data_IF_839486075550
#
_entry.id   IF_839486075550
#
_cell.length_a   1.000
_cell.length_b   1.000
_cell.length_c   1.000
_cell.angle_alpha   90.00
_cell.angle_beta   90.00
_cell.angle_gamma   90.00
#
_symmetry.space_group_name_H-M   'P 1'
#
loop_
_entity.id
_entity.type
_entity.pdbx_description
1 polymer ?
#
# COMPACT_ATOMS: atom_id res chain seq x y z
N UNK A 1 -7.20 -6.02 -16.93
CA UNK A 1 -7.25 -4.24 -17.43
C UNK A 1 -7.44 -3.26 -16.80
N UNK A 2 -7.02 -2.36 -16.08
CA UNK A 2 -7.83 -1.28 -15.29
C UNK A 2 -7.93 -0.59 -16.05
N UNK A 3 -9.73 -0.69 -16.69
CA UNK A 3 -10.32 -0.27 -17.31
C UNK A 3 -11.17 1.21 -16.87
N UNK A 4 -10.92 2.19 -17.26
CA UNK A 4 -11.42 3.56 -16.78
C UNK A 4 -10.29 4.55 -16.60
N UNK A 5 -8.93 4.47 -17.42
CA UNK A 5 -7.95 5.38 -17.27
C UNK A 5 -7.36 5.25 -15.63
N UNK A 6 -7.67 4.92 -14.81
CA UNK A 6 -6.58 4.62 -14.14
C UNK A 6 -5.41 3.75 -13.84
N UNK A 7 -4.54 3.99 -13.07
CA UNK A 7 -2.91 3.01 -13.22
C UNK A 7 -2.50 2.64 -12.06
N UNK A 8 -2.47 1.54 -12.03
CA UNK A 8 -2.60 0.70 -10.31
C UNK A 8 -0.84 0.68 -9.96
N UNK A 9 -1.15 0.64 -9.01
CA UNK A 9 0.35 -0.13 -7.91
C UNK A 9 -0.25 -0.92 -6.91
N UNK A 10 0.92 -2.33 -6.54
CA UNK A 10 0.40 -2.79 -5.64
C UNK A 10 2.06 -2.61 -4.72
N UNK A 11 2.03 -2.91 -3.24
CA UNK A 11 2.78 -3.11 -2.48
C UNK A 11 2.39 -4.42 -1.62
N UNK A 12 3.42 -5.60 -1.82
CA UNK A 12 2.87 -6.67 -0.52
C UNK A 12 4.16 -7.21 -0.64
N UNK A 13 4.11 -7.78 0.82
CA UNK A 13 5.06 -8.92 0.82
C UNK A 13 5.62 -9.84 0.70
N UNK A 14 4.35 -10.94 -0.59
CA UNK A 14 4.89 -11.64 -1.66
C UNK A 14 5.84 -11.25 -2.44
N UNK A 15 6.21 -12.15 -2.49
CA UNK A 15 7.20 -12.11 -3.88
C UNK A 15 6.28 -11.36 -5.35
N UNK A 16 7.31 -10.73 -6.12
CA UNK A 16 6.64 -10.26 -7.39
C UNK A 16 6.54 -11.53 -7.94
N UNK A 17 6.51 -12.25 -8.30
CA UNK A 17 6.71 -13.66 -9.53
C UNK A 17 5.43 -14.33 -8.80
N UNK A 18 5.15 -14.38 -7.39
CA UNK A 18 4.28 -15.19 -7.11
C UNK A 18 2.75 -14.49 -7.02
N UNK A 19 2.84 -13.12 -7.17
CA UNK A 19 2.08 -12.25 -7.43
C UNK A 19 1.39 -12.26 -9.00
N UNK A 20 2.51 -12.22 -9.51
CA UNK A 20 2.15 -12.50 -11.48
C UNK A 20 1.72 -13.84 -11.76
N UNK A 21 1.79 -15.24 -10.65
CA UNK A 21 0.65 -16.11 -11.26
C UNK A 21 -0.70 -16.22 -10.79
N UNK A 22 -0.40 -15.15 -9.97
CA UNK A 22 -2.22 -14.66 -9.26
C UNK A 22 -3.16 -13.40 -10.42
N UNK A 23 -2.03 -12.88 -11.26
CA UNK A 23 -2.97 -11.95 -11.60
C UNK A 23 -2.75 -11.82 -12.95
N UNK A 24 -3.95 -11.57 -14.00
CA UNK A 24 -3.55 -11.89 -15.19
C UNK A 24 -3.13 -10.12 -16.11
N UNK A 25 -2.42 -9.24 -15.17
CA UNK A 25 -2.17 -7.93 -15.54
C UNK A 25 -0.87 -7.88 -15.95
N UNK A 26 0.31 -8.25 -16.69
CA UNK A 26 1.70 -8.14 -16.74
C UNK A 26 2.06 -7.02 -16.29
N UNK A 27 1.55 -5.95 -16.30
CA UNK A 27 2.14 -4.38 -16.46
C UNK A 27 1.75 -3.63 -15.13
N UNK A 28 1.32 -4.26 -14.35
CA UNK A 28 1.06 -3.72 -12.83
C UNK A 28 2.08 -3.79 -12.40
N UNK A 29 2.32 -2.14 -12.09
CA UNK A 29 3.95 -1.93 -11.29
C UNK A 29 3.69 -3.01 -9.57
N UNK A 30 5.00 -3.40 -9.37
CA UNK A 30 4.83 -4.23 -7.98
C UNK A 30 5.97 -4.03 -7.14
N UNK A 31 5.41 -3.54 -6.10
CA UNK A 31 6.66 -3.20 -4.91
C UNK A 31 6.97 -4.05 -3.48
N UNK A 32 7.76 -5.29 -3.92
CA UNK A 32 8.17 -5.81 -3.00
C UNK A 32 9.01 -5.44 -1.65
N UNK A 33 7.58 -5.38 -0.77
CA UNK A 33 7.98 -5.06 0.78
C UNK A 33 8.55 -6.47 1.67
N UNK A 34 9.47 -6.36 2.15
CA UNK A 34 10.65 -7.05 2.91
C UNK A 34 10.98 -6.58 4.19
N UNK A 35 11.56 -7.84 4.75
CA UNK A 35 11.72 -7.46 6.44
C UNK A 35 13.29 -7.01 6.29
N UNK A 36 13.80 -7.05 5.71
CA UNK A 36 15.47 -6.59 5.16
C UNK A 36 15.92 -5.81 4.35
N UNK A 37 16.16 -4.82 4.51
CA UNK A 37 17.28 -3.20 3.32
C UNK A 37 17.79 -4.21 2.13
N UNK A 38 17.08 -4.83 1.31
CA UNK A 38 17.77 -4.92 0.13
C UNK A 38 17.52 -4.31 -0.93
N UNK A 39 19.35 -4.17 -1.48
CA UNK A 39 18.90 -3.32 -2.70
C UNK A 39 19.05 -3.82 -4.08
N UNK A 40 17.51 -3.54 -3.66
CA UNK A 40 17.16 -4.39 -5.28
C UNK A 40 16.30 -3.77 -5.98
N UNK A 41 15.72 -3.19 -7.05
CA UNK A 41 14.89 -2.55 -8.15
C UNK A 41 13.21 -3.12 -6.91
N UNK A 42 12.33 -1.60 -7.13
CA UNK A 42 11.09 -2.02 -6.41
C UNK A 42 10.98 -2.71 -5.45
N UNK A 43 12.33 -2.56 -4.50
CA UNK A 43 11.78 -3.27 -3.13
C UNK A 43 11.99 -2.46 -1.72
N UNK A 44 11.13 -2.71 -0.95
CA UNK A 44 11.11 -1.22 0.18
C UNK A 44 10.78 -2.16 1.09
N UNK A 45 11.96 -1.58 2.88
CA UNK A 45 12.20 -2.03 3.78
C UNK A 45 10.57 -1.81 4.70
N UNK A 46 10.05 -2.81 5.04
CA UNK A 46 8.58 -2.54 5.58
C UNK A 46 9.12 -1.33 6.98
N UNK A 47 10.48 -1.69 7.36
CA UNK A 47 10.98 -0.98 8.88
C UNK A 47 11.06 0.59 8.29
N UNK A 48 11.22 0.73 6.99
CA UNK A 48 11.45 2.36 6.06
C UNK A 48 10.25 2.95 5.83
N UNK A 49 9.32 3.44 6.48
CA UNK A 49 8.12 4.12 6.06
C UNK A 49 8.37 5.47 5.46
N UNK A 50 9.64 6.17 5.63
CA UNK A 50 9.75 7.43 4.34
C UNK A 50 10.61 6.65 3.47
N UNK A 51 11.34 5.65 2.90
CA UNK A 51 11.05 4.94 1.82
C UNK A 51 9.56 4.68 0.78
N UNK A 52 9.10 3.74 1.95
CA UNK A 52 7.69 3.69 1.57
C UNK A 52 6.83 4.88 1.09
N UNK A 53 7.15 5.88 1.89
CA UNK A 53 6.06 7.16 1.66
C UNK A 53 6.65 7.64 0.15
N UNK A 54 8.09 8.00 0.14
CA UNK A 54 8.75 8.93 -1.03
C UNK A 54 8.88 7.55 -2.46
N UNK A 55 8.08 6.73 -2.22
CA UNK A 55 7.64 5.81 -3.42
C UNK A 55 6.42 5.82 -3.79
N UNK A 56 5.24 5.71 -3.37
CA UNK A 56 4.17 6.61 -2.95
C UNK A 56 3.81 7.47 -3.62
N UNK A 57 4.85 8.49 -2.98
CA UNK A 57 4.78 9.61 -3.82
C UNK A 57 5.32 9.97 -5.25
N UNK A 58 6.08 9.13 -5.46
CA UNK A 58 6.93 9.40 -6.77
C UNK A 58 6.10 8.64 -7.79
N UNK A 59 5.14 7.83 -7.45
CA UNK A 59 4.28 7.49 -8.38
C UNK A 59 3.25 8.09 -8.51
N UNK A 60 2.90 8.72 -7.71
CA UNK A 60 1.63 9.78 -7.81
C UNK A 60 2.15 11.07 -8.75
N UNK A 61 3.08 11.16 -8.36
CA UNK A 61 3.69 12.56 -9.23
C UNK A 61 3.46 12.16 -10.78
N UNK A 62 3.75 10.49 -11.22
CA UNK A 62 3.53 10.54 -13.05
C UNK A 62 2.55 10.45 -13.40
N UNK A 63 1.08 10.52 -13.17
CA UNK A 63 -0.25 10.27 -13.24
C UNK A 63 -1.24 10.47 -12.08
N UNK A 64 -2.51 11.27 -12.58
CA UNK A 64 -3.68 11.21 -12.11
C UNK A 64 -4.49 9.56 -11.70
N UNK A 65 -5.21 9.60 -11.20
CA UNK A 65 -6.22 8.29 -11.40
C UNK A 65 -5.51 7.11 -10.99
N UNK A 66 -4.45 7.46 -9.84
CA UNK A 66 -3.65 5.92 -9.58
C UNK A 66 -4.55 5.03 -8.60
N UNK A 67 -4.87 3.86 -8.50
CA UNK A 67 -5.02 3.11 -7.43
C UNK A 67 -4.24 2.53 -6.88
N UNK A 68 -3.32 2.95 -5.54
CA UNK A 68 -2.53 2.03 -4.40
C UNK A 68 -3.35 0.86 -3.85
N UNK A 69 -2.93 0.14 -4.25
CA UNK A 69 -3.08 -0.58 -2.97
C UNK A 69 -1.97 -1.66 -2.13
N UNK A 70 -2.29 -1.67 -1.24
CA UNK A 70 -1.35 -2.35 -0.08
C UNK A 70 -1.65 -3.54 0.50
N UNK A 71 -1.14 -4.35 0.14
CA UNK A 71 -1.25 -5.70 0.94
C UNK A 71 -0.98 -6.03 1.84
N UNK A 72 -1.96 -5.96 3.17
CA UNK A 72 -1.84 -6.40 4.59
C UNK A 72 -1.12 -5.33 4.96
N UNK A 73 -1.99 -4.75 6.04
CA UNK A 73 -1.22 -3.65 7.00
C UNK A 73 -0.13 -4.22 8.02
N UNK A 74 -0.88 -5.18 8.37
CA UNK A 74 -0.10 -6.35 9.66
C UNK A 74 1.08 -5.66 9.77
N UNK A 75 2.23 -6.36 8.92
CA UNK A 75 3.43 -5.80 8.02
C UNK A 75 3.95 -4.38 8.97
N UNK A 76 3.39 -3.57 8.96
CA UNK A 76 3.69 -1.96 9.24
C UNK A 76 3.34 -1.82 10.62
N UNK A 77 1.99 -3.06 10.99
CA UNK A 77 1.95 -2.92 12.47
C UNK A 77 2.85 -3.75 12.95
N UNK A 78 3.37 -4.74 12.76
CA UNK A 78 4.46 -5.82 13.71
C UNK A 78 5.60 -5.45 13.49
N UNK A 79 6.17 -4.17 12.73
CA UNK A 79 7.41 -3.33 12.79
C UNK A 79 7.64 -2.24 13.64
N UNK A 80 6.61 -1.45 14.25
CA UNK A 80 6.19 -0.16 14.73
C UNK A 80 4.96 0.03 15.40
N UNK A 81 4.77 1.20 16.09
CA UNK A 81 3.43 1.69 16.65
C UNK A 81 2.17 2.01 16.38
N UNK A 82 1.26 1.28 16.45
CA UNK A 82 -0.04 1.84 16.27
C UNK A 82 -0.14 3.48 15.62
N UNK A 83 0.15 4.34 16.53
CA UNK A 83 0.41 5.75 16.26
C UNK A 83 0.98 6.01 15.17
N UNK A 84 2.52 5.65 15.26
CA UNK A 84 3.44 5.86 14.10
C UNK A 84 2.43 5.61 12.49
N UNK A 85 1.90 3.92 12.25
CA UNK A 85 1.50 3.59 11.57
C UNK A 85 -0.09 4.12 11.26
N UNK A 86 -0.65 4.47 12.24
CA UNK A 86 -1.95 5.84 11.99
C UNK A 86 -1.28 6.62 11.33
N UNK A 87 -0.68 7.43 11.80
CA UNK A 87 -0.07 8.66 11.25
C UNK A 87 0.72 8.32 9.46
N UNK A 88 0.96 7.53 9.16
CA UNK A 88 1.34 7.30 8.07
C UNK A 88 -0.13 7.13 7.22
N UNK A 89 -0.71 6.02 7.59
CA UNK A 89 -1.53 6.14 7.08
C UNK A 89 -2.63 7.21 6.47
N UNK A 90 -2.51 8.16 7.61
CA UNK A 90 -2.95 9.43 7.43
C UNK A 90 -2.65 10.07 6.19
N UNK A 91 -1.25 10.23 6.50
CA UNK A 91 -0.60 11.03 5.17
C UNK A 91 -0.98 10.31 3.97
N UNK A 92 -1.02 9.02 3.91
CA UNK A 92 -1.06 8.37 2.53
C UNK A 92 -2.16 8.78 2.13
N UNK A 93 -3.71 8.56 3.31
CA UNK A 93 -4.89 8.80 2.65
C UNK A 93 -4.98 10.96 2.40
N UNK A 94 -4.31 11.77 2.69
CA UNK A 94 -4.56 12.73 2.54
C UNK A 94 -3.73 13.30 1.19
N UNK A 95 -2.87 12.94 0.72
CA UNK A 95 -2.09 12.63 -0.46
C UNK A 95 -3.08 11.98 -1.52
N UNK A 96 -3.78 10.51 -1.30
CA UNK A 96 -4.27 10.16 -1.91
C UNK A 96 -6.06 10.93 -2.22
N UNK A 97 -6.18 11.64 -1.34
CA UNK A 97 -7.51 12.84 -1.60
C UNK A 97 -7.15 13.60 -2.18
N UNK A 98 -6.11 14.50 -2.22
CA UNK A 98 -5.79 15.12 -3.21
C UNK A 98 -5.23 15.06 -4.56
N UNK A 99 -4.73 13.98 -5.00
CA UNK A 99 -4.82 13.88 -6.26
C UNK A 99 -5.77 12.94 -6.68
N UNK A 100 -6.89 13.19 -6.65
CA UNK A 100 -8.25 11.95 -7.00
C UNK A 100 -7.88 10.44 -6.86
N UNK A 101 -6.68 9.87 -6.60
CA UNK A 101 -6.27 8.72 -6.30
C UNK A 101 -7.26 8.09 -5.14
N UNK A 102 -7.10 6.56 -5.88
CA UNK A 102 -7.92 5.45 -4.99
C UNK A 102 -6.61 4.88 -4.03
N UNK A 103 -6.89 4.84 -2.85
CA UNK A 103 -5.94 4.21 -1.75
C UNK A 103 -7.07 2.89 -1.19
N UNK A 104 -6.16 1.81 -1.24
CA UNK A 104 -7.02 0.38 -1.23
C UNK A 104 -6.17 -0.16 -0.35
N UNK A 105 -6.49 -0.80 0.73
CA UNK A 105 -5.57 -1.32 1.81
C UNK A 105 -6.16 -2.43 2.53
N UNK A 106 -5.48 -3.53 2.60
CA UNK A 106 -6.22 -4.84 2.91
C UNK A 106 -5.65 -5.06 4.34
N UNK A 107 -6.17 -5.38 5.22
CA UNK A 107 -5.71 -5.53 6.53
C UNK A 107 -6.44 -6.64 7.26
N UNK A 108 -6.30 -7.34 8.51
CA UNK A 108 -6.71 -8.27 9.40
C UNK A 108 -7.99 -7.82 10.10
N UNK A 109 -8.87 -8.03 10.16
CA UNK A 109 -10.19 -7.73 10.75
C UNK A 109 -9.89 -7.61 12.64
N UNK A 110 -9.01 -8.01 12.84
CA UNK A 110 -8.27 -8.24 14.13
C UNK A 110 -7.46 -6.75 14.70
N UNK A 111 -7.02 -6.01 13.60
CA UNK A 111 -6.12 -5.00 13.77
C UNK A 111 -7.53 -3.51 13.88
N UNK A 112 -8.21 -3.74 13.56
CA UNK A 112 -9.51 -2.42 13.35
C UNK A 112 -10.20 -3.01 14.65
N UNK A 113 -10.44 -4.27 15.20
CA UNK A 113 -11.03 -4.60 16.24
C UNK A 113 -10.13 -4.11 17.41
N UNK A 114 -8.89 -4.05 17.81
CA UNK A 114 -7.85 -3.90 18.74
C UNK A 114 -7.79 -2.42 18.11
N UNK A 115 -8.08 -1.80 17.14
CA UNK A 115 -8.02 -0.12 17.23
C UNK A 115 -6.23 0.14 17.25
N UNK A 116 -5.78 -0.57 16.56
CA UNK A 116 -4.66 -0.49 16.06
C UNK A 116 -4.41 0.55 14.30
N UNK A 117 -5.66 0.26 13.90
CA UNK A 117 -5.80 0.72 12.88
C UNK A 117 -7.14 1.82 12.92
N UNK A 118 -7.52 3.21 12.75
CA UNK A 118 -8.74 3.72 13.14
C UNK A 118 -9.76 3.75 11.38
N UNK A 119 -10.78 2.88 11.74
CA UNK A 119 -11.54 2.56 10.86
C UNK A 119 -12.52 3.83 10.50
N UNK A 120 -12.33 4.81 10.94
CA UNK A 120 -13.91 5.81 10.98
C UNK A 120 -13.68 6.77 9.91
N UNK A 121 -12.55 6.39 8.69
CA UNK A 121 -12.06 6.99 7.57
C UNK A 121 -12.58 6.22 6.49
N UNK A 122 -12.95 5.17 6.76
CA UNK A 122 -12.18 4.09 5.19
C UNK A 122 -13.42 3.56 5.13
N UNK A 123 -14.16 3.33 4.38
CA UNK A 123 -15.12 2.09 3.45
C UNK A 123 -14.86 0.87 3.68
N UNK A 124 -15.16 -0.02 4.39
CA UNK A 124 -14.57 -1.44 4.85
C UNK A 124 -16.01 -2.38 3.55
N UNK A 125 -14.83 -2.87 2.71
CA UNK A 125 -15.87 -4.00 1.47
C UNK A 125 -15.32 -5.06 2.01
N UNK A 126 -16.39 -5.73 2.02
CA UNK A 126 -16.80 -7.28 2.57
C UNK A 126 -16.31 -7.96 1.17
N UNK A 127 -15.47 -9.39 1.47
CA UNK A 127 -15.72 -10.40 0.38
C UNK A 127 -17.11 -10.93 0.15
#
# INVERSE_FOLDING_TARGET
MIKRGFKGICMSKKHPDEIRKEIKEDHLPLIWLTNENIDIPNCVCTTNLLKIGMTIQSFYNKANNIILFIDDLKYLVDTKSSGIVNGFIEEIKMISIQNNNILLISCDIDLIEKKVINQKDFEIIKP
#
